data_IF_893176454840
#
_entry.id   IF_893176454840
#
_cell.length_a   1.000
_cell.length_b   1.000
_cell.length_c   1.000
_cell.angle_alpha   90.00
_cell.angle_beta   90.00
_cell.angle_gamma   90.00
#
_symmetry.space_group_name_H-M   'P 1'
#
loop_
_entity.id
_entity.type
_entity.pdbx_description
1 polymer ?
#
# COMPACT_ATOMS: atom_id res chain seq x y z
N UNK A 1 -7.91 -6.12 -13.48
CA UNK A 1 -7.70 -5.47 -12.03
C UNK A 1 -7.75 -6.67 -11.02
N UNK A 2 -6.84 -6.65 -9.97
CA UNK A 2 -6.67 -7.48 -8.94
C UNK A 2 -8.02 -7.25 -8.11
N UNK A 3 -8.24 -8.68 -7.22
CA UNK A 3 -9.40 -8.55 -6.72
C UNK A 3 -8.90 -7.62 -5.23
N UNK A 4 -9.80 -7.33 -4.42
CA UNK A 4 -9.68 -6.92 -2.84
C UNK A 4 -8.86 -8.16 -2.32
N UNK A 5 -9.12 -9.40 -2.74
CA UNK A 5 -8.22 -10.79 -1.86
C UNK A 5 -6.72 -10.68 -2.68
N UNK A 6 -6.30 -10.51 -3.76
CA UNK A 6 -5.63 -10.52 -4.43
C UNK A 6 -4.34 -9.61 -4.13
N UNK A 7 -4.76 -8.06 -3.66
CA UNK A 7 -4.30 -6.95 -3.14
C UNK A 7 -3.80 -6.96 -1.82
N UNK A 8 -4.84 -7.41 -1.42
CA UNK A 8 -4.17 -7.99 0.41
C UNK A 8 -3.05 -9.15 1.01
N UNK A 9 -3.44 -9.92 -0.42
CA UNK A 9 -1.89 -11.19 -0.28
C UNK A 9 -1.05 -10.58 -0.41
N UNK A 10 -0.95 -10.07 -1.76
CA UNK A 10 0.37 -8.97 -2.37
C UNK A 10 0.93 -8.19 -1.33
N UNK A 11 0.49 -6.98 -1.22
CA UNK A 11 0.65 -6.87 0.18
C UNK A 11 1.13 -7.34 1.45
N UNK A 12 0.76 -8.42 2.20
CA UNK A 12 0.66 -9.09 3.60
C UNK A 12 2.35 -9.41 2.64
N UNK A 13 2.23 -10.55 1.65
CA UNK A 13 3.06 -11.18 1.39
C UNK A 13 4.58 -10.02 1.06
N UNK A 14 4.29 -9.14 0.64
CA UNK A 14 5.36 -8.30 0.69
C UNK A 14 5.79 -7.74 1.69
N UNK A 15 5.29 -7.12 2.50
CA UNK A 15 5.32 -6.28 3.86
C UNK A 15 5.95 -7.80 4.89
N UNK A 16 5.65 -8.66 4.91
CA UNK A 16 6.08 -9.96 5.44
C UNK A 16 7.41 -10.00 4.97
N UNK A 17 7.64 -10.04 3.67
CA UNK A 17 9.44 -10.85 3.09
C UNK A 17 9.96 -9.39 3.40
N UNK A 18 10.12 -8.31 3.26
CA UNK A 18 10.47 -7.08 3.44
C UNK A 18 10.93 -6.91 4.95
N UNK A 19 9.73 -6.93 5.66
CA UNK A 19 10.31 -6.58 7.36
C UNK A 19 10.81 -5.36 7.42
N UNK A 20 10.58 -4.50 7.11
CA UNK A 20 11.00 -3.32 6.89
C UNK A 20 10.30 -2.61 6.61
N UNK A 21 10.65 -1.12 7.76
CA UNK A 21 9.68 -0.01 6.91
C UNK A 21 10.50 0.92 6.03
N UNK A 22 9.78 1.38 4.59
CA UNK A 22 9.96 2.25 3.44
C UNK A 22 9.28 3.34 4.09
N UNK A 23 10.22 3.98 4.78
CA UNK A 23 10.31 5.62 4.80
C UNK A 23 11.68 6.41 3.86
N UNK A 24 11.42 8.09 4.27
CA UNK A 24 12.98 8.87 4.29
C UNK A 24 13.51 8.96 5.35
N UNK A 25 14.27 9.89 5.35
CA UNK A 25 15.55 10.22 6.55
C UNK A 25 14.53 11.17 7.64
N UNK A 26 13.55 11.78 7.69
CA UNK A 26 12.62 12.08 8.35
C UNK A 26 11.47 10.78 9.43
N UNK A 27 11.75 9.64 8.93
CA UNK A 27 10.83 8.68 9.06
C UNK A 27 9.11 8.77 7.61
N UNK A 28 9.23 9.69 7.19
CA UNK A 28 8.39 9.36 6.40
C UNK A 28 7.86 8.61 5.17
N UNK A 29 6.82 7.78 5.18
CA UNK A 29 6.63 6.96 4.10
C UNK A 29 7.03 7.43 2.84
N UNK A 30 7.31 6.09 2.22
CA UNK A 30 7.87 6.33 1.01
C UNK A 30 7.29 4.93 -0.05
N UNK A 31 6.69 5.08 -1.00
CA UNK A 31 6.34 4.40 -2.20
C UNK A 31 7.73 3.61 -2.39
N UNK A 32 8.61 4.33 -2.70
CA UNK A 32 10.06 3.66 -2.87
C UNK A 32 11.11 4.33 -2.37
N UNK A 33 11.69 3.91 -0.89
CA UNK A 33 12.57 4.20 -0.42
C UNK A 33 14.23 3.41 -1.01
N UNK A 34 15.16 3.84 -0.13
CA UNK A 34 16.95 3.64 -0.52
C UNK A 34 16.61 1.65 -0.43
N UNK A 35 17.64 1.29 -0.44
CA UNK A 35 17.70 -0.16 -0.45
C UNK A 35 16.69 -0.95 -1.17
N UNK A 36 15.81 -0.59 -1.91
CA UNK A 36 14.82 -1.33 -2.96
C UNK A 36 13.73 -1.38 -2.25
N UNK A 37 13.52 -0.85 -0.95
CA UNK A 37 12.35 -1.18 -0.27
C UNK A 37 11.01 -0.80 -0.69
N UNK A 38 10.26 -1.20 -0.72
CA UNK A 38 8.58 -0.76 -0.82
C UNK A 38 7.56 -0.53 0.22
N UNK A 39 6.52 0.73 0.52
CA UNK A 39 6.09 0.48 1.63
C UNK A 39 4.37 -0.52 0.67
N UNK A 40 3.70 -0.41 1.51
CA UNK A 40 2.07 -1.03 1.12
C UNK A 40 1.60 -1.06 -0.23
N UNK A 41 1.62 0.55 -0.26
CA UNK A 41 0.98 1.02 -1.40
C UNK A 41 2.59 0.73 -2.71
N UNK A 42 3.51 1.29 -2.12
CA UNK A 42 4.97 1.24 -3.31
C UNK A 42 4.80 -0.18 -3.90
N UNK A 43 4.35 -0.72 -3.27
CA UNK A 43 4.60 -2.91 -3.54
C UNK A 43 3.53 -3.02 -4.67
N UNK A 44 2.00 -2.26 -4.83
CA UNK A 44 1.59 -2.94 -5.90
C UNK A 44 1.90 -2.13 -6.75
N UNK A 45 2.72 -0.72 -7.31
CA UNK A 45 2.90 -0.10 -8.67
C UNK A 45 4.17 -0.75 -9.36
N UNK A 46 3.89 -1.29 -10.39
CA UNK A 46 4.90 -1.39 -11.59
C UNK A 46 5.86 -0.88 -11.64
N UNK A 47 6.93 -1.55 -11.60
CA UNK A 47 8.02 -1.12 -12.02
C UNK A 47 8.61 0.12 -12.83
N UNK A 48 7.82 0.10 -14.04
CA UNK A 48 8.36 0.99 -14.88
C UNK A 48 7.04 2.13 -14.71
N UNK A 49 5.92 1.97 -14.01
CA UNK A 49 5.53 3.37 -13.67
C UNK A 49 5.39 3.98 -12.27
N UNK A 50 6.47 3.21 -11.79
CA UNK A 50 6.86 4.61 -10.72
C UNK A 50 7.92 5.64 -10.94
N UNK A 51 7.18 6.86 -10.46
CA UNK A 51 7.76 8.19 -10.50
C UNK A 51 8.22 8.92 -9.49
N UNK A 52 9.17 9.43 -9.06
CA UNK A 52 9.08 10.30 -7.74
C UNK A 52 8.17 11.43 -7.85
N UNK A 53 7.56 11.78 -9.20
CA UNK A 53 6.74 12.18 -8.85
C UNK A 53 4.80 12.51 -8.00
N UNK A 54 5.08 10.71 -8.15
CA UNK A 54 4.19 10.07 -7.57
C UNK A 54 3.86 9.55 -6.17
N UNK A 55 5.10 10.55 -5.70
CA UNK A 55 5.49 10.14 -3.90
C UNK A 55 4.68 11.50 -2.88
N UNK A 56 4.72 11.58 -2.25
CA UNK A 56 4.07 12.48 -0.46
C UNK A 56 2.65 12.90 -0.69
N UNK A 57 1.86 12.06 -1.07
CA UNK A 57 0.11 11.76 -0.90
C UNK A 57 0.00 10.40 -0.56
N UNK A 58 -0.56 10.28 0.53
CA UNK A 58 -0.83 9.37 1.02
C UNK A 58 -1.96 8.51 0.73
N UNK A 59 -2.29 7.39 0.67
CA UNK A 59 -3.88 6.87 -0.05
C UNK A 59 -4.85 7.28 0.41
N UNK A 60 -5.12 7.56 1.71
CA UNK A 60 -6.29 8.78 2.78
C UNK A 60 -6.87 9.73 1.96
N UNK A 61 -6.26 10.38 0.60
CA UNK A 61 -5.94 11.75 -0.09
C UNK A 61 -7.58 11.58 -0.92
N UNK A 62 -7.52 10.16 -1.20
CA UNK A 62 -8.51 9.70 -2.33
C UNK A 62 -9.73 9.27 -2.00
N UNK A 63 -9.86 9.55 -0.35
CA UNK A 63 -10.89 8.92 0.29
C UNK A 63 -12.46 10.55 -0.52
N UNK A 64 -11.42 11.17 -1.12
CA UNK A 64 -12.44 12.70 -1.40
C UNK A 64 -11.70 12.93 -2.73
N UNK A 65 -10.24 13.01 -3.32
CA UNK A 65 -10.15 13.23 -4.60
C UNK A 65 -10.77 12.25 -5.07
N UNK A 66 -10.64 12.63 -6.53
CA UNK A 66 -11.10 11.69 -7.63
C UNK A 66 -10.22 11.50 -9.19
N UNK A 67 -9.05 11.99 -8.84
CA UNK A 67 -7.69 12.18 -9.56
C UNK A 67 -6.29 12.40 -9.15
N UNK A 68 -5.61 11.45 -9.26
CA UNK A 68 -4.23 12.36 -9.08
C UNK A 68 -3.17 10.80 -10.01
N UNK A 69 -1.77 11.73 -9.79
CA UNK A 69 -0.62 10.89 -10.10
C UNK A 69 -0.25 9.23 -9.74
N UNK A 70 -0.27 9.33 -7.87
CA UNK A 70 -1.00 8.01 -7.36
C UNK A 70 -2.47 7.78 -7.88
N UNK A 71 -3.15 7.75 -8.05
CA UNK A 71 -4.37 6.78 -8.41
C UNK A 71 -4.40 6.30 -10.13
N UNK A 72 -3.60 7.17 -10.82
CA UNK A 72 -3.42 6.76 -12.01
C UNK A 72 -2.13 5.59 -12.20
N UNK A 73 -1.57 5.83 -11.65
CA UNK A 73 -0.32 4.39 -11.94
C UNK A 73 -0.53 2.74 -11.15
N UNK A 74 -1.74 3.55 -9.65
CA UNK A 74 -2.44 2.45 -8.94
C UNK A 74 -3.31 1.42 -10.31
N UNK A 75 -4.00 2.08 -10.89
CA UNK A 75 -4.73 1.58 -12.17
C UNK A 75 -4.17 1.06 -13.20
N UNK A 76 -3.25 1.54 -13.63
CA UNK A 76 -2.31 1.29 -14.40
C UNK A 76 -1.52 -0.25 -13.74
N UNK A 77 -1.55 0.03 -13.07
CA UNK A 77 -1.15 -1.48 -12.11
C UNK A 77 -1.89 -2.04 -11.53
N UNK A 78 -3.71 -2.46 -12.26
CA UNK A 78 -4.04 -3.50 -11.96
C UNK A 78 -4.86 -3.38 -10.75
N UNK A 79 -4.26 -1.98 -9.73
CA UNK A 79 -5.08 -1.57 -8.52
C UNK A 79 -6.33 -0.89 -9.03
N UNK A 80 -7.74 -1.17 -8.33
CA UNK A 80 -8.56 0.07 -8.98
C UNK A 80 -8.78 0.88 -7.82
N UNK A 81 -7.79 1.96 -7.13
CA UNK A 81 -7.92 2.39 -6.65
C UNK A 81 -8.98 3.77 -6.92
N UNK A 82 -9.79 3.91 -7.86
CA UNK A 82 -11.28 4.50 -7.68
C UNK A 82 -12.44 3.97 -6.92
N UNK A 83 -12.26 3.21 -6.75
CA UNK A 83 -13.28 2.18 -5.75
C UNK A 83 -13.04 2.22 -4.40
N UNK A 84 -14.03 2.88 -3.65
CA UNK A 84 -13.62 2.90 -2.56
C UNK A 84 -13.99 2.27 -1.40
N UNK A 85 -14.31 0.69 -1.60
CA UNK A 85 -13.54 -0.25 -0.83
C UNK A 85 -12.40 -0.80 -0.89
N UNK A 86 -12.15 -0.85 -2.19
CA UNK A 86 -10.55 -0.79 -2.25
C UNK A 86 -9.19 0.39 -2.13
N UNK A 87 -10.12 1.59 -2.48
CA UNK A 87 -9.00 2.83 -0.71
C UNK A 87 -9.44 2.05 0.12
N UNK A 88 -10.42 2.14 1.18
CA UNK A 88 -10.31 1.53 2.41
C UNK A 88 -9.46 0.43 2.82
N UNK A 89 -9.34 -0.28 1.87
CA UNK A 89 -8.35 -1.34 2.12
C UNK A 89 -6.74 -0.93 1.81
N UNK A 90 -6.67 -0.24 0.96
CA UNK A 90 -5.54 -0.05 1.05
C UNK A 90 -5.14 0.94 2.05
N UNK A 91 -5.57 2.37 2.81
CA UNK A 91 -5.53 2.31 3.76
C UNK A 91 -5.24 1.82 4.77
N UNK A 92 -6.19 0.65 5.21
CA UNK A 92 -6.00 -0.11 6.32
C UNK A 92 -4.79 -0.55 6.39
N UNK A 93 -4.04 -1.66 5.10
CA UNK A 93 -2.65 -1.93 4.77
C UNK A 93 -1.85 -0.69 5.11
N UNK A 94 -1.62 0.51 4.59
CA UNK A 94 -1.08 1.57 5.00
C UNK A 94 -0.88 1.65 6.42
N UNK A 95 -1.83 1.82 7.07
CA UNK A 95 -1.83 2.43 8.73
C UNK A 95 -1.01 0.85 8.98
N UNK A 96 -1.08 -0.09 8.94
CA UNK A 96 -0.33 -1.43 9.51
C UNK A 96 1.15 -0.93 9.15
N UNK A 97 1.56 -0.56 8.04
CA UNK A 97 2.76 -0.47 7.51
C UNK A 97 3.70 0.79 8.11
N UNK A 98 2.58 2.07 8.29
CA UNK A 98 3.00 3.55 9.32
C UNK A 98 3.34 3.63 10.44
N UNK A 99 1.98 2.48 11.21
CA UNK A 99 1.60 3.14 12.75
C UNK A 99 2.01 2.03 13.25
N UNK A 100 2.71 0.61 13.24
CA UNK A 100 3.21 -0.61 14.01
C UNK A 100 4.48 -1.27 13.99
N UNK A 101 4.90 -1.98 14.56
CA UNK A 101 6.64 -1.94 14.48
C UNK A 101 6.39 -3.44 13.90
N UNK A 102 7.33 -3.78 12.81
CA UNK A 102 7.35 -4.91 12.12
C UNK A 102 7.17 -6.49 12.75
N UNK A 103 7.53 -6.36 13.81
CA UNK A 103 6.78 -7.64 14.95
C UNK A 103 5.63 -8.13 15.38
N UNK A 104 5.31 -6.75 15.17
CA UNK A 104 2.94 -6.82 15.04
C UNK A 104 2.28 -7.17 13.65
N UNK A 105 2.89 -6.89 12.85
CA UNK A 105 2.69 -7.03 11.36
C UNK A 105 1.65 -8.33 11.45
N UNK A 106 2.38 -9.28 11.25
CA UNK A 106 1.90 -10.38 11.17
C UNK A 106 0.53 -10.95 11.63
N UNK A 107 -0.08 -10.15 12.67
CA UNK A 107 -1.19 -10.38 13.64
C UNK A 107 -2.10 -9.20 13.67
N UNK A 108 -1.51 -8.00 12.78
CA UNK A 108 -2.02 -7.02 12.35
C UNK A 108 -2.81 -7.01 10.63
N UNK A 109 -2.21 -7.48 10.12
CA UNK A 109 -2.46 -8.58 8.58
C UNK A 109 -3.39 -9.34 8.71
N UNK A 110 -3.41 -10.07 9.64
CA UNK A 110 -4.29 -11.08 9.66
C UNK A 110 -5.66 -10.50 10.30
N UNK A 111 -5.76 -9.34 11.38
CA UNK A 111 -7.00 -9.13 11.26
C UNK A 111 -7.20 -8.38 10.06
N UNK A 112 -6.37 -7.93 9.35
CA UNK A 112 -7.45 -7.37 8.16
C UNK A 112 -7.71 -8.52 6.99
N UNK A 113 -7.01 -9.51 6.95
CA UNK A 113 -7.78 -10.84 6.59
C UNK A 113 -9.23 -10.98 6.82
N UNK A 114 -8.95 -11.40 8.45
CA UNK A 114 -10.12 -11.74 9.43
C UNK A 114 -11.16 -10.73 8.62
N UNK A 115 -11.19 -9.50 8.71
CA UNK A 115 -12.03 -8.59 8.73
C UNK A 115 -12.93 -7.98 7.08
N UNK A 116 -12.00 -8.72 6.25
CA UNK A 116 -12.52 -8.76 4.57
C UNK A 116 -12.98 -10.11 4.15
N UNK A 117 -12.78 -10.95 5.29
CA UNK A 117 -13.24 -12.34 5.11
C UNK A 117 -12.07 -13.25 4.05
N UNK A 118 -10.95 -12.48 3.56
CA UNK A 118 -9.93 -13.23 3.16
C UNK A 118 -9.22 -14.55 3.14
N UNK A 119 -9.30 -14.64 4.48
CA UNK A 119 -9.14 -15.92 5.10
C UNK A 119 -9.56 -16.92 6.43
#
# INVERSE_FOLDING_TARGET
MLTARDIYERVSNHLLAQRAVSEDENGSCRLRSGNGRKCAIGSLIADELYRPEIEGVGISYYRHAKDGSLLRALYASEVNAYDPEIVELLIELEEVHDDFSVDEWPQLLARVGERHAFI
#
